data_IF_757517756766
#
_entry.id   IF_757517756766
#
_cell.length_a   1.000
_cell.length_b   1.000
_cell.length_c   1.000
_cell.angle_alpha   90.00
_cell.angle_beta   90.00
_cell.angle_gamma   90.00
#
_symmetry.space_group_name_H-M   'P 1'
#
loop_
_entity.id
_entity.type
_entity.pdbx_description
1 polymer ?
#
# COMPACT_ATOMS: atom_id res chain seq x y z
N UNK A 1 11.24 -2.68 3.31
CA UNK A 1 10.30 -3.23 3.35
C UNK A 1 10.76 -5.09 4.29
N UNK A 2 11.85 -5.75 3.82
CA UNK A 2 12.04 -6.92 4.69
C UNK A 2 12.41 -6.77 6.14
N UNK A 3 13.11 -5.58 6.40
CA UNK A 3 13.27 -5.45 7.96
C UNK A 3 12.25 -5.83 9.10
N UNK A 4 11.12 -5.20 8.70
CA UNK A 4 9.66 -5.70 9.55
C UNK A 4 9.56 -6.86 9.60
N UNK A 5 9.86 -7.82 8.19
CA UNK A 5 8.85 -8.91 8.18
C UNK A 5 9.90 -9.95 8.81
N UNK A 6 11.43 -9.73 8.18
CA UNK A 6 12.68 -10.36 9.04
C UNK A 6 12.65 -10.04 10.47
N UNK A 7 12.35 -9.02 11.13
CA UNK A 7 11.84 -8.91 12.57
C UNK A 7 10.99 -9.66 13.52
N UNK A 8 9.55 -9.55 12.36
CA UNK A 8 8.74 -10.69 12.63
C UNK A 8 8.90 -11.71 13.00
N UNK A 9 9.31 -12.77 11.85
CA UNK A 9 10.09 -13.67 11.82
C UNK A 9 11.20 -13.93 12.49
N UNK A 10 12.06 -13.70 13.10
CA UNK A 10 13.38 -13.63 13.80
C UNK A 10 12.61 -13.42 15.61
N UNK A 11 11.40 -12.66 15.65
CA UNK A 11 11.15 -12.60 17.24
C UNK A 11 9.58 -14.16 17.36
N UNK A 12 9.13 -14.25 16.26
CA UNK A 12 8.21 -15.85 16.70
C UNK A 12 9.18 -16.94 16.38
N UNK A 13 10.57 -17.15 15.80
CA UNK A 13 11.13 -18.06 16.25
C UNK A 13 11.93 -18.19 17.52
N UNK A 14 12.57 -16.69 17.75
CA UNK A 14 12.33 -16.70 19.78
C UNK A 14 11.88 -17.01 20.26
N UNK A 15 10.90 -16.55 20.06
CA UNK A 15 9.43 -17.06 21.48
C UNK A 15 9.22 -18.31 21.20
N UNK A 16 9.30 -19.37 20.20
CA UNK A 16 9.48 -20.50 19.89
C UNK A 16 10.85 -21.46 20.85
N UNK A 17 11.58 -20.83 20.26
CA UNK A 17 12.59 -21.17 20.90
C UNK A 17 12.65 -21.00 22.32
N UNK A 18 12.48 -19.96 23.35
CA UNK A 18 12.24 -19.78 24.28
C UNK A 18 11.03 -20.43 25.26
N UNK A 19 10.01 -20.65 24.30
CA UNK A 19 9.39 -22.09 25.03
C UNK A 19 9.66 -23.24 24.81
N UNK A 20 10.29 -24.07 23.81
CA UNK A 20 11.07 -25.45 23.98
C UNK A 20 11.96 -25.75 24.55
N UNK A 21 12.69 -25.22 25.25
CA UNK A 21 13.74 -25.14 26.05
C UNK A 21 13.52 -24.91 27.82
N UNK A 22 13.54 -25.76 28.13
CA UNK A 22 12.77 -25.24 29.66
C UNK A 22 13.74 -24.88 30.58
N UNK A 23 15.53 -24.62 30.22
CA UNK A 23 16.01 -23.80 31.03
C UNK A 23 15.85 -22.07 30.72
N UNK A 24 15.83 -21.98 29.43
CA UNK A 24 15.38 -20.62 29.41
C UNK A 24 13.59 -20.29 29.87
N UNK A 25 12.84 -21.02 29.70
CA UNK A 25 11.88 -21.15 30.51
C UNK A 25 11.49 -20.61 31.84
N UNK A 26 12.68 -21.33 32.32
CA UNK A 26 12.68 -20.94 33.80
C UNK A 26 13.46 -19.86 33.94
N UNK A 27 14.17 -19.40 33.37
CA UNK A 27 14.93 -18.04 33.21
C UNK A 27 14.01 -17.05 33.11
N UNK A 28 13.44 -17.22 32.42
CA UNK A 28 12.21 -16.18 31.67
C UNK A 28 11.61 -15.85 32.75
N UNK A 29 10.65 -16.56 33.32
CA UNK A 29 9.93 -17.24 34.71
C UNK A 29 10.39 -16.51 35.52
N UNK A 30 11.93 -16.36 36.22
CA UNK A 30 11.96 -16.12 37.06
C UNK A 30 12.75 -14.19 36.80
N UNK A 31 12.16 -13.77 35.57
CA UNK A 31 12.38 -13.09 35.45
C UNK A 31 11.49 -12.08 35.15
N UNK A 32 9.92 -12.16 35.35
CA UNK A 32 9.09 -12.18 35.12
C UNK A 32 7.78 -12.02 33.69
N UNK A 33 8.66 -13.00 33.16
CA UNK A 33 8.50 -13.13 31.63
C UNK A 33 8.05 -14.27 31.69
N UNK A 34 6.70 -14.73 32.08
CA UNK A 34 5.78 -16.28 32.26
C UNK A 34 5.32 -16.35 30.49
N UNK A 35 5.20 -17.92 30.76
CA UNK A 35 3.87 -18.05 29.87
C UNK A 35 3.00 -17.45 29.35
N UNK A 36 2.32 -16.52 30.03
CA UNK A 36 0.81 -15.89 29.74
C UNK A 36 1.71 -14.47 28.59
N UNK A 37 2.48 -14.17 29.60
CA UNK A 37 3.36 -12.78 28.75
C UNK A 37 3.96 -12.75 27.31
N UNK A 38 4.66 -14.24 27.72
CA UNK A 38 5.10 -14.82 25.73
C UNK A 38 4.26 -14.87 25.07
N UNK A 39 2.54 -15.35 25.72
CA UNK A 39 1.78 -15.67 24.56
C UNK A 39 1.39 -14.01 24.27
N UNK A 40 1.01 -13.14 25.19
CA UNK A 40 0.66 -11.76 24.76
C UNK A 40 1.79 -10.95 23.77
N UNK A 41 3.19 -11.38 23.95
CA UNK A 41 3.86 -10.82 23.19
C UNK A 41 3.89 -12.00 21.57
N UNK A 42 3.44 -12.79 21.38
CA UNK A 42 3.22 -13.72 20.23
C UNK A 42 2.21 -12.70 19.72
N UNK A 43 0.88 -12.75 20.18
CA UNK A 43 -0.09 -12.03 19.75
C UNK A 43 -0.01 -10.49 19.01
N UNK A 44 0.80 -9.72 19.94
CA UNK A 44 1.17 -8.67 19.80
C UNK A 44 2.29 -8.16 18.39
N UNK A 45 3.10 -9.32 17.97
CA UNK A 45 4.07 -9.74 16.86
C UNK A 45 2.77 -10.14 15.67
N UNK A 46 1.99 -10.90 15.89
CA UNK A 46 1.19 -11.26 14.74
C UNK A 46 0.26 -10.27 14.58
N UNK A 47 -0.33 -9.22 15.30
CA UNK A 47 -1.09 -8.05 15.06
C UNK A 47 -0.14 -7.34 14.61
N UNK A 48 1.22 -7.14 14.19
CA UNK A 48 1.91 -6.27 13.80
C UNK A 48 1.86 -6.78 12.42
N UNK A 49 2.31 -8.01 12.22
CA UNK A 49 2.37 -8.59 11.02
C UNK A 49 0.96 -8.50 10.10
N UNK A 50 0.35 -8.93 10.61
CA UNK A 50 -1.11 -8.39 9.84
C UNK A 50 -1.18 -6.75 9.81
N UNK A 51 -1.32 -6.08 10.76
CA UNK A 51 -1.05 -4.75 10.17
C UNK A 51 -0.32 -4.10 9.18
N UNK A 52 1.12 -4.80 9.51
CA UNK A 52 2.21 -4.48 8.27
C UNK A 52 1.33 -4.99 6.91
N UNK A 53 1.07 -6.03 6.57
CA UNK A 53 0.30 -6.67 5.53
C UNK A 53 -0.89 -5.57 4.64
N UNK A 54 -2.02 -5.35 5.82
CA UNK A 54 -2.85 -4.52 5.30
C UNK A 54 -2.07 -2.96 4.84
N UNK A 55 -1.17 -2.81 5.96
CA UNK A 55 -0.44 -1.27 4.88
C UNK A 55 0.33 -1.90 3.43
N UNK A 56 0.74 -2.93 3.60
CA UNK A 56 1.73 -2.85 2.06
C UNK A 56 0.05 -3.37 1.21
N UNK A 57 -0.84 -3.99 1.40
CA UNK A 57 -1.71 -3.57 0.25
C UNK A 57 -2.90 -2.42 0.00
N UNK A 58 -2.64 -1.60 1.44
CA UNK A 58 -3.29 -0.26 1.07
C UNK A 58 -3.05 0.68 -0.03
N UNK A 59 -0.67 0.70 0.12
CA UNK A 59 0.00 1.07 -0.85
C UNK A 59 -0.14 0.39 -1.99
N UNK A 60 -0.18 -0.62 -2.34
CA UNK A 60 -0.55 -1.27 -3.67
C UNK A 60 -1.90 -0.63 -4.38
N UNK A 61 -2.32 -0.40 -3.87
CA UNK A 61 -3.65 0.16 -4.40
C UNK A 61 -4.19 1.11 -4.65
N UNK A 62 -3.35 2.18 -3.99
CA UNK A 62 -3.41 3.36 -4.07
C UNK A 62 -2.13 3.92 -4.90
N UNK A 63 -1.13 2.89 -5.23
CA UNK A 63 -0.26 3.06 -6.52
C UNK A 63 -1.13 2.86 -7.86
N UNK A 64 -2.29 1.88 -8.01
CA UNK A 64 -3.18 1.60 -9.02
C UNK A 64 -4.01 2.50 -9.38
N UNK A 65 -4.57 3.03 -8.02
CA UNK A 65 -5.34 4.19 -8.32
C UNK A 65 -4.59 5.23 -9.11
N UNK A 66 -3.57 5.72 -8.55
CA UNK A 66 -2.79 7.29 -8.93
C UNK A 66 -2.64 6.45 -10.60
N UNK A 67 -1.87 5.54 -11.10
CA UNK A 67 -1.86 4.81 -12.25
C UNK A 67 -3.04 4.74 -13.32
N UNK A 68 -4.38 4.49 -13.03
CA UNK A 68 -5.66 4.69 -13.95
C UNK A 68 -5.84 5.97 -14.04
N UNK A 69 -5.69 6.94 -12.44
CA UNK A 69 -6.49 8.40 -12.89
C UNK A 69 -5.64 9.00 -14.16
N UNK A 70 -3.99 8.95 -13.84
CA UNK A 70 -3.15 9.31 -14.95
C UNK A 70 -3.45 8.67 -16.21
N UNK A 71 -3.60 7.39 -16.16
CA UNK A 71 -4.17 6.94 -17.52
C UNK A 71 -5.32 7.75 -18.14
N UNK A 72 -6.34 7.84 -17.14
CA UNK A 72 -7.72 8.57 -17.76
C UNK A 72 -7.66 9.52 -18.07
N UNK A 73 -6.48 10.45 -17.02
CA UNK A 73 -6.66 11.62 -17.27
C UNK A 73 -5.75 12.35 -18.87
N UNK A 74 -4.33 11.19 -19.24
CA UNK A 74 -3.96 11.28 -20.50
C UNK A 74 -4.75 10.66 -21.50
N UNK A 75 -6.01 9.34 -21.51
CA UNK A 75 -6.96 10.29 -22.59
C UNK A 75 -7.79 10.84 -22.51
N UNK A 76 -8.35 11.42 -21.81
CA UNK A 76 -8.71 12.44 -21.57
C UNK A 76 -8.52 13.77 -22.57
N UNK A 77 -6.47 14.30 -21.85
CA UNK A 77 -5.72 15.12 -23.26
C UNK A 77 -6.11 14.64 -24.86
N UNK A 78 -5.89 13.61 -24.55
CA UNK A 78 -5.47 12.70 -26.38
C UNK A 78 -7.19 13.08 -27.12
N UNK A 79 -8.53 12.95 -26.20
CA UNK A 79 -9.62 12.90 -26.88
C UNK A 79 -10.18 15.02 -26.82
N UNK A 80 -9.75 15.71 -26.05
CA UNK A 80 -9.47 17.38 -25.58
C UNK A 80 -8.93 17.14 -27.27
N UNK A 81 -7.25 16.81 -27.41
CA UNK A 81 -7.13 17.65 -28.59
C UNK A 81 -7.64 17.00 -29.90
N UNK A 82 -7.88 16.19 -30.16
CA UNK A 82 -8.81 15.63 -31.18
C UNK A 82 -10.13 16.32 -31.73
N UNK A 83 -10.48 16.37 -30.52
CA UNK A 83 -12.05 17.75 -30.58
C UNK A 83 -11.24 19.01 -31.06
N UNK A 84 -10.62 19.84 -30.28
CA UNK A 84 -10.13 20.93 -30.36
C UNK A 84 -9.12 20.96 -32.07
N UNK A 85 -8.75 20.30 -32.93
CA UNK A 85 -8.69 19.53 -34.13
C UNK A 85 -9.91 20.06 -34.99
N UNK A 86 -10.62 18.90 -34.63
CA UNK A 86 -11.64 18.64 -35.32
C UNK A 86 -12.43 20.06 -35.70
N UNK A 87 -12.36 20.65 -34.31
CA UNK A 87 -13.34 21.99 -34.44
C UNK A 87 -12.56 23.57 -35.68
N UNK A 88 -11.40 23.54 -35.08
CA UNK A 88 -10.61 24.71 -35.69
C UNK A 88 -10.34 23.63 -37.27
N UNK A 89 -10.59 22.77 -37.89
CA UNK A 89 -11.06 22.46 -39.23
C UNK A 89 -12.27 22.85 -39.77
N UNK A 90 -12.98 22.51 -38.97
CA UNK A 90 -14.65 22.76 -39.03
C UNK A 90 -14.91 24.81 -39.63
N UNK A 91 -14.33 25.46 -38.09
CA UNK A 91 -14.08 26.76 -38.45
C UNK A 91 -13.23 27.19 -39.75
N UNK A 92 -12.38 26.55 -40.17
CA UNK A 92 -11.73 27.11 -40.91
C UNK A 92 -12.36 26.62 -42.77
N UNK A 93 -13.58 25.72 -42.67
CA UNK A 93 -14.45 25.36 -43.64
C UNK A 93 -15.69 26.40 -43.76
N UNK A 94 -16.00 26.39 -42.39
CA UNK A 94 -17.39 27.62 -41.80
C UNK A 94 -16.73 28.79 -41.61
N UNK A 95 -16.50 30.20 -42.43
CA UNK A 95 -15.60 31.19 -41.79
C UNK A 95 -17.08 31.89 -41.11
N UNK A 96 -17.92 31.88 -41.34
CA UNK A 96 -19.49 32.02 -41.02
C UNK A 96 -19.84 32.16 -39.51
N UNK A 97 -19.13 31.07 -38.97
CA UNK A 97 -19.26 30.58 -37.20
C UNK A 97 -18.21 30.85 -36.80
N UNK A 98 -18.97 31.71 -35.75
CA UNK A 98 -17.83 32.37 -34.58
C UNK A 98 -17.05 31.53 -33.71
N UNK A 99 -15.84 31.53 -33.54
CA UNK A 99 -14.62 30.71 -32.58
C UNK A 99 -15.84 30.40 -31.44
N UNK A 100 -15.98 29.68 -30.39
CA UNK A 100 -16.49 29.35 -29.01
C UNK A 100 -15.49 29.96 -28.39
N UNK A 101 -16.23 30.74 -27.43
CA UNK A 101 -15.03 31.30 -26.08
C UNK A 101 -15.01 30.48 -25.28
N UNK A 102 -13.70 30.46 -24.56
CA UNK A 102 -12.99 29.71 -23.51
C UNK A 102 -12.39 28.36 -24.35
N UNK A 103 -11.46 28.47 -25.54
CA UNK A 103 -11.15 27.06 -25.90
C UNK A 103 -9.03 26.61 -25.63
#
# INVERSE_FOLDING_TARGET
>A
PEATALFVDDARLALQMAQQHASIAGGLAAATFDAGRIAAVGEAIDALDDAYKARQQAHAVAVQATRTRNETVKALRRAMRAIALGVSAMLRLHPTVNAPVNW
#
